data_IF_921223460183
#
_entry.id   IF_921223460183
#
_cell.length_a   1.000
_cell.length_b   1.000
_cell.length_c   1.000
_cell.angle_alpha   90.00
_cell.angle_beta   90.00
_cell.angle_gamma   90.00
#
_symmetry.space_group_name_H-M   'P 1'
#
loop_
_entity.id
_entity.type
_entity.pdbx_description
1 polymer ?
#
# COMPACT_ATOMS: atom_id res chain seq x y z
N UNK A 1 -9.20 -5.49 7.35
CA UNK A 1 -7.85 -6.41 7.81
C UNK A 1 -7.48 -5.89 8.98
N UNK A 2 -6.74 -6.92 9.86
CA UNK A 2 -6.03 -5.76 11.13
C UNK A 2 -4.86 -6.05 11.07
N UNK A 3 -3.99 -5.13 11.50
CA UNK A 3 -2.84 -3.97 11.58
C UNK A 3 -1.91 -5.36 12.04
N UNK A 4 -2.05 -6.79 12.65
CA UNK A 4 -1.65 -7.71 12.79
C UNK A 4 -1.10 -8.84 11.37
N UNK A 5 -2.22 -8.35 10.53
CA UNK A 5 -2.26 -8.88 9.09
C UNK A 5 -0.57 -8.64 8.76
N UNK A 6 -1.37 -7.21 8.38
CA UNK A 6 -0.30 -6.47 7.89
C UNK A 6 0.74 -7.13 8.17
N UNK A 7 1.24 -6.94 9.24
CA UNK A 7 2.85 -7.02 9.97
C UNK A 7 3.36 -8.75 9.67
N UNK A 8 2.20 -9.61 9.46
CA UNK A 8 2.30 -11.31 9.12
C UNK A 8 2.61 -10.95 7.98
N UNK A 9 2.04 -10.65 6.83
CA UNK A 9 2.49 -10.64 5.39
C UNK A 9 3.76 -10.27 4.83
N UNK A 10 4.03 -8.97 5.82
CA UNK A 10 5.40 -8.03 5.82
C UNK A 10 6.65 -8.83 5.83
N UNK A 11 6.29 -9.32 6.98
CA UNK A 11 7.58 -10.32 7.72
C UNK A 11 7.59 -11.86 7.06
N UNK A 12 7.12 -12.17 6.66
CA UNK A 12 6.43 -13.41 5.73
C UNK A 12 7.39 -13.00 4.31
N UNK A 13 7.32 -11.76 3.89
CA UNK A 13 8.00 -11.78 2.23
C UNK A 13 9.40 -11.60 2.11
N UNK A 14 9.64 -12.63 1.05
CA UNK A 14 11.54 -12.47 0.73
C UNK A 14 11.70 -11.01 0.24
N UNK A 15 10.63 -10.34 -0.50
CA UNK A 15 11.34 -9.13 -0.98
C UNK A 15 11.07 -7.55 0.36
N UNK A 16 10.76 -8.10 1.48
CA UNK A 16 11.23 -7.07 2.91
C UNK A 16 12.62 -6.76 3.37
N UNK A 17 13.10 -5.96 3.19
CA UNK A 17 14.38 -6.07 4.20
C UNK A 17 14.41 -4.94 5.01
N UNK A 18 13.33 -3.90 5.20
CA UNK A 18 13.46 -3.21 6.64
C UNK A 18 11.88 -3.13 6.53
N UNK A 19 11.72 -2.94 7.78
CA UNK A 19 10.13 -2.75 8.09
C UNK A 19 10.40 -1.44 9.11
N UNK A 20 9.97 -0.12 8.81
CA UNK A 20 10.37 1.38 9.42
C UNK A 20 8.85 1.40 10.42
N UNK A 21 8.53 0.98 11.14
CA UNK A 21 7.14 1.12 12.04
C UNK A 21 7.32 3.09 12.63
N UNK A 22 6.39 4.03 12.01
CA UNK A 22 6.52 5.51 12.47
C UNK A 22 4.98 5.58 13.53
N UNK A 23 4.11 4.64 13.37
CA UNK A 23 3.04 4.74 14.04
C UNK A 23 2.34 3.54 13.97
N UNK A 24 1.51 2.89 15.17
CA UNK A 24 0.92 1.67 15.43
C UNK A 24 0.39 1.76 16.63
N UNK A 25 -1.47 1.84 16.01
CA UNK A 25 -1.99 1.63 16.94
C UNK A 25 -3.15 0.26 16.92
N UNK A 26 -3.21 -0.42 17.49
CA UNK A 26 -3.40 -2.12 17.50
C UNK A 26 -4.96 -2.07 18.15
N UNK A 27 -5.19 -1.35 19.76
CA UNK A 27 -6.33 -1.65 20.23
C UNK A 27 -7.26 -1.19 19.13
N UNK A 28 -8.85 -1.70 19.64
CA UNK A 28 -9.98 -1.48 18.91
C UNK A 28 -10.48 -0.25 19.72
N UNK A 29 -11.48 0.72 19.44
CA UNK A 29 -12.13 0.68 18.04
C UNK A 29 -11.53 0.71 16.76
N UNK A 30 -10.53 1.67 16.54
CA UNK A 30 -9.94 1.72 15.78
C UNK A 30 -8.18 1.57 15.48
N UNK A 31 -7.67 0.74 14.44
CA UNK A 31 -6.49 0.56 14.39
C UNK A 31 -5.72 1.47 13.15
N UNK A 32 -4.57 1.66 13.50
CA UNK A 32 -3.64 2.32 12.66
C UNK A 32 -2.67 1.74 12.24
N UNK A 33 -1.81 2.16 10.72
CA UNK A 33 -0.15 1.89 10.83
C UNK A 33 0.04 3.30 9.60
N UNK A 34 1.16 3.35 9.78
CA UNK A 34 2.21 4.30 9.21
C UNK A 34 3.64 3.48 9.45
N UNK A 35 4.29 3.33 8.32
CA UNK A 35 5.23 2.49 8.16
C UNK A 35 6.28 2.79 6.71
N UNK A 36 7.47 2.52 6.84
CA UNK A 36 7.93 2.49 5.84
C UNK A 36 8.41 1.34 5.83
N UNK A 37 8.85 1.08 4.26
CA UNK A 37 9.22 -0.39 4.01
C UNK A 37 9.92 -0.14 3.29
N UNK A 38 11.50 -1.02 3.31
CA UNK A 38 12.37 -1.08 2.42
C UNK A 38 12.43 -2.79 1.98
N UNK A 39 12.33 -2.03 0.57
CA UNK A 39 12.17 -3.63 -0.42
C UNK A 39 13.15 -3.74 -1.44
N UNK A 40 12.97 -5.42 -1.66
CA UNK A 40 14.68 -5.89 -2.78
C UNK A 40 14.19 -4.80 -3.96
N UNK A 41 15.80 -4.46 -4.79
CA UNK A 41 16.06 -3.85 -6.17
C UNK A 41 15.98 -2.55 -5.73
N UNK A 42 15.98 -1.99 -4.53
CA UNK A 42 15.74 -0.60 -4.69
C UNK A 42 14.77 0.25 -4.13
N UNK A 43 13.21 -0.46 -4.25
CA UNK A 43 12.08 0.12 -4.30
C UNK A 43 12.08 0.16 -2.39
N UNK A 44 11.00 1.37 -2.32
CA UNK A 44 10.27 1.90 -0.95
C UNK A 44 9.11 1.72 -0.77
N UNK A 45 8.29 1.22 -0.10
CA UNK A 45 6.86 1.59 0.28
C UNK A 45 6.27 2.04 1.35
N UNK A 46 5.60 3.24 1.07
CA UNK A 46 5.32 3.85 2.44
C UNK A 46 3.51 3.31 2.62
N UNK A 47 3.53 2.97 3.93
CA UNK A 47 1.79 2.59 4.19
C UNK A 47 1.39 4.02 5.27
N UNK A 48 0.34 3.31 4.65
CA UNK A 48 -0.66 4.73 5.57
C UNK A 48 -2.12 3.91 6.17
N UNK A 49 -2.24 3.36 6.78
CA UNK A 49 -3.66 2.58 6.38
C UNK A 49 -4.24 2.88 7.80
N UNK A 50 -5.56 2.87 8.00
CA UNK A 50 -6.58 3.09 9.11
C UNK A 50 -7.83 2.35 9.31
N UNK A 51 -8.13 1.76 10.17
CA UNK A 51 -9.62 1.19 10.09
C UNK A 51 -10.04 0.83 10.97
N UNK A 52 -11.63 1.15 11.22
CA UNK A 52 -12.83 1.06 12.22
C UNK A 52 -13.36 -0.16 12.55
N UNK A 53 -14.72 0.16 12.81
CA UNK A 53 -15.89 -0.83 12.53
C UNK A 53 -16.82 -0.76 11.40
N UNK A 54 -16.69 0.70 10.81
CA UNK A 54 -17.02 0.74 9.33
C UNK A 54 -16.51 1.26 8.66
N UNK A 55 -14.81 1.31 8.69
CA UNK A 55 -14.84 2.57 8.05
C UNK A 55 -13.24 1.48 7.76
N UNK A 56 -12.47 1.97 6.65
CA UNK A 56 -11.22 1.29 6.00
C UNK A 56 -10.61 2.62 5.18
N UNK A 57 -9.45 3.19 5.04
CA UNK A 57 -8.58 4.31 4.68
C UNK A 57 -7.56 3.71 4.64
N UNK A 58 -6.76 3.96 3.26
CA UNK A 58 -5.96 3.39 3.04
C UNK A 58 -4.84 4.21 1.98
N UNK A 59 -3.82 4.39 1.94
CA UNK A 59 -2.52 4.51 0.96
C UNK A 59 -0.94 4.06 1.09
N UNK A 60 -1.27 3.19 -0.13
CA UNK A 60 0.47 2.53 -0.28
C UNK A 60 0.98 3.21 -1.65
N UNK A 61 2.09 3.76 -1.12
CA UNK A 61 2.76 5.04 -2.22
C UNK A 61 4.61 3.83 -2.27
N UNK A 62 4.41 3.32 -3.30
CA UNK A 62 5.66 2.59 -3.58
C UNK A 62 6.48 3.77 -4.78
N UNK A 63 7.71 3.33 -4.66
CA UNK A 63 8.80 4.33 -5.35
C UNK A 63 10.00 4.01 -5.40
N UNK A 64 11.31 4.15 -6.00
CA UNK A 64 12.26 3.52 -6.32
C UNK A 64 13.11 5.12 -6.49
N UNK A 65 14.13 5.10 -5.56
CA UNK A 65 14.83 6.57 -4.96
C UNK A 65 13.55 7.76 -4.95
N UNK A 66 13.62 8.65 -5.68
CA UNK A 66 12.93 10.17 -5.76
C UNK A 66 11.89 9.69 -6.38
N UNK A 67 11.49 8.52 -7.73
CA UNK A 67 10.43 8.56 -8.40
C UNK A 67 8.98 8.33 -7.68
N UNK A 68 8.05 8.17 -7.61
CA UNK A 68 6.75 7.70 -7.50
C UNK A 68 6.55 6.15 -8.44
N UNK A 69 6.87 5.36 -8.43
CA UNK A 69 6.41 4.21 -9.20
C UNK A 69 4.21 4.22 -9.08
N UNK A 70 4.00 3.86 -8.42
CA UNK A 70 2.76 3.07 -8.33
C UNK A 70 2.39 3.80 -7.17
N UNK A 71 0.98 4.38 -6.57
CA UNK A 71 -0.04 4.91 -5.38
C UNK A 71 -0.92 4.43 -5.05
N UNK A 72 -1.65 3.57 -4.39
CA UNK A 72 -3.27 2.70 -4.70
C UNK A 72 -3.30 3.95 -3.21
N UNK A 73 -4.70 4.59 -3.46
CA UNK A 73 -5.27 4.81 -2.66
C UNK A 73 -6.87 4.72 -2.07
N UNK A 74 -8.04 5.50 -1.72
CA UNK A 74 -8.98 4.98 -1.31
C UNK A 74 -9.41 6.31 -0.99
N UNK A 75 -9.17 7.71 -0.92
CA UNK A 75 -9.70 8.85 -0.68
C UNK A 75 -10.68 9.18 -1.63
N UNK A 76 -11.93 9.30 -0.97
CA UNK A 76 -13.27 9.70 -1.54
C UNK A 76 -13.38 10.79 -2.63
N UNK A 77 -12.81 11.28 -3.58
CA UNK A 77 -12.19 12.53 -4.47
C UNK A 77 -12.75 12.11 -5.73
N UNK A 78 -12.42 10.80 -6.66
CA UNK A 78 -12.58 10.23 -7.66
C UNK A 78 -14.09 9.62 -8.37
N UNK A 79 -14.86 10.32 -8.10
CA UNK A 79 -16.51 9.85 -8.32
C UNK A 79 -16.86 9.49 -9.23
N UNK A 80 -16.38 9.24 -9.83
CA UNK A 80 -16.52 8.98 -11.87
C UNK A 80 -16.24 7.62 -11.84
N UNK A 81 -14.80 7.14 -11.10
CA UNK A 81 -14.61 5.91 -11.25
C UNK A 81 -15.46 4.68 -11.22
N UNK A 82 -15.64 3.52 -11.47
CA UNK A 82 -16.13 2.52 -11.73
C UNK A 82 -15.72 1.89 -10.25
N UNK A 83 -14.55 2.08 -10.43
CA UNK A 83 -14.05 1.33 -8.58
C UNK A 83 -14.20 2.12 -7.26
N UNK A 84 -15.09 3.41 -7.53
CA UNK A 84 -15.38 4.69 -6.31
C UNK A 84 -15.25 3.37 -5.08
N UNK A 85 -14.55 3.78 -3.68
CA UNK A 85 -13.03 5.24 -4.02
C UNK A 85 -12.05 4.62 -4.09
N UNK A 86 -11.88 3.30 -5.08
CA UNK A 86 -10.40 2.46 -5.01
C UNK A 86 -10.23 3.15 -6.32
N UNK A 87 -8.60 3.70 -6.21
CA UNK A 87 -8.31 3.93 -7.22
C UNK A 87 -6.33 3.94 -7.31
N UNK A 88 -5.47 4.08 -8.29
CA UNK A 88 -4.05 3.84 -8.18
C UNK A 88 -4.06 5.13 -9.52
N UNK A 89 -2.67 5.92 -8.94
CA UNK A 89 -1.91 6.33 -9.32
C UNK A 89 -0.30 5.96 -10.10
N UNK A 90 -0.16 5.85 -11.39
CA UNK A 90 0.91 5.49 -12.06
C UNK A 90 2.08 6.66 -12.21
N UNK A 91 3.36 6.59 -11.92
CA UNK A 91 3.97 7.95 -11.94
C UNK A 91 3.46 8.94 -11.96
N UNK A 92 3.62 9.81 -12.49
CA UNK A 92 3.42 11.28 -12.39
C UNK A 92 2.05 11.72 -13.08
N UNK A 93 1.49 10.58 -13.54
CA UNK A 93 -0.15 10.74 -13.93
C UNK A 93 -0.90 11.66 -13.06
N UNK A 94 -1.32 12.39 -13.96
CA UNK A 94 -2.38 13.59 -13.04
C UNK A 94 -3.51 13.08 -12.72
N UNK A 95 -4.21 11.93 -13.54
CA UNK A 95 -6.13 11.43 -12.91
C UNK A 95 -5.39 9.70 -12.72
N UNK A 96 -5.85 9.56 -12.24
CA UNK A 96 -5.90 7.89 -11.49
C UNK A 96 -6.81 7.25 -12.57
N UNK A 97 -6.08 5.74 -12.15
CA UNK A 97 -7.24 4.56 -12.95
C UNK A 97 -7.78 4.24 -11.98
N UNK A 98 -8.72 3.33 -12.70
CA UNK A 98 -9.86 2.23 -11.59
C UNK A 98 -8.97 1.18 -11.33
N UNK A 99 -8.82 1.31 -10.18
CA UNK A 99 -8.31 -0.41 -9.85
C UNK A 99 -9.03 -1.12 -8.33
N UNK A 100 -9.34 -2.39 -8.24
CA UNK A 100 -10.17 -3.00 -6.95
C UNK A 100 -9.62 -2.21 -5.97
N UNK A 101 -10.06 -2.28 -4.78
CA UNK A 101 -9.60 -2.08 -3.12
C UNK A 101 -8.56 -2.96 -2.94
N UNK A 102 -7.41 -3.20 -2.77
CA UNK A 102 -6.23 -3.32 -2.37
C UNK A 102 -5.87 -3.67 -0.93
N UNK A 103 -5.32 -4.92 -0.49
CA UNK A 103 -4.01 -5.09 0.25
C UNK A 103 -2.79 -5.35 0.62
N UNK A 104 -1.92 -5.17 1.49
CA UNK A 104 -0.67 -5.33 1.15
C UNK A 104 -0.37 -6.37 0.93
N UNK A 105 -0.95 -7.64 0.72
CA UNK A 105 -0.73 -8.97 -0.31
C UNK A 105 -0.86 -8.89 -1.62
N UNK A 106 -1.24 -7.39 -2.37
CA UNK A 106 -1.52 -7.36 -3.65
C UNK A 106 -0.89 -6.33 -3.72
N UNK A 107 -0.19 -5.55 -2.91
CA UNK A 107 1.34 -4.68 -3.21
C UNK A 107 2.87 -5.55 -3.63
N UNK A 108 2.22 -6.13 -2.49
CA UNK A 108 3.74 -7.18 -2.47
C UNK A 108 3.76 -8.17 -4.14
N UNK A 109 2.92 -8.85 -4.29
CA UNK A 109 2.71 -9.08 -5.31
C UNK A 109 2.78 -7.94 -6.56
N UNK A 110 2.55 -7.35 -6.40
CA UNK A 110 2.55 -6.07 -7.40
C UNK A 110 4.18 -5.67 -8.20
N UNK A 111 5.17 -5.57 -6.45
CA UNK A 111 6.38 -5.56 -6.40
C UNK A 111 6.98 -6.52 -7.05
N UNK A 112 6.50 -7.88 -6.81
CA UNK A 112 7.19 -9.07 -7.32
C UNK A 112 7.58 -9.41 -8.83
N UNK A 113 6.31 -9.02 -9.62
CA UNK A 113 6.20 -8.37 -10.67
C UNK A 113 6.93 -7.63 -11.63
N UNK A 114 7.20 -6.41 -10.61
CA UNK A 114 8.08 -5.26 -11.21
C UNK A 114 9.63 -6.06 -11.34
N UNK A 115 9.84 -6.91 -9.72
CA UNK A 115 11.36 -7.17 -10.01
C UNK A 115 11.20 -8.56 -10.35
N UNK A 116 10.79 -9.22 -10.88
CA UNK A 116 10.75 -10.59 -12.12
C UNK A 116 9.55 -10.06 -12.85
N UNK A 117 10.22 -9.21 -14.22
CA UNK A 117 9.75 -8.65 -15.16
C UNK A 117 9.68 -10.25 -16.06
N UNK A 118 9.89 -11.41 -15.99
CA UNK A 118 9.61 -12.52 -15.94
C UNK A 118 11.21 -13.00 -16.82
N UNK A 119 11.76 -14.65 -16.70
CA UNK A 119 12.90 -14.94 -17.03
C UNK A 119 13.29 -14.89 -18.47
#
# INVERSE_FOLDING_TARGET
MTISKIFSALSSSDLVLELNVIKAIVEPPVQALKARVTLKGGYTLQINESSGSDFRRYSYHLQKGDEMVKRWDNSPHWKDLKTFPYHVHNGNEAEPRESPEVFIEDILREVEKILSPNP
#
